data_IF_566174691411
#
_entry.id   IF_566174691411
#
_cell.length_a   1.000
_cell.length_b   1.000
_cell.length_c   1.000
_cell.angle_alpha   90.00
_cell.angle_beta   90.00
_cell.angle_gamma   90.00
#
_symmetry.space_group_name_H-M   'P 1'
#
loop_
_entity.id
_entity.type
_entity.pdbx_description
1 polymer ?
#
# COMPACT_ATOMS: atom_id res chain seq x y z
N UNK A 1 7.19 2.98 10.45
CA UNK A 1 7.62 1.43 9.76
C UNK A 1 8.38 1.43 8.57
N UNK A 2 9.53 0.71 9.00
CA UNK A 2 10.28 0.54 7.83
C UNK A 2 10.54 -1.07 7.14
N UNK A 3 10.19 -0.97 6.01
CA UNK A 3 10.94 -1.91 4.52
C UNK A 3 12.28 -2.83 4.96
N UNK A 4 12.37 -3.40 4.35
CA UNK A 4 13.80 -4.55 4.84
C UNK A 4 14.75 -3.18 3.65
N UNK A 5 16.03 -2.89 3.98
CA UNK A 5 16.90 -2.11 3.35
C UNK A 5 17.28 -2.01 2.13
N UNK A 6 16.75 -3.24 1.36
CA UNK A 6 16.44 -3.57 -0.27
C UNK A 6 15.63 -3.76 -1.08
N UNK A 7 14.19 -3.57 0.32
CA UNK A 7 13.19 -3.19 -0.63
C UNK A 7 12.43 -1.93 -1.02
N UNK A 8 11.69 -1.69 -1.81
CA UNK A 8 10.94 -0.38 -2.02
C UNK A 8 9.50 -0.47 -3.02
N UNK A 9 8.71 0.04 -2.19
CA UNK A 9 7.73 0.07 -2.80
C UNK A 9 7.23 1.27 -3.31
N UNK A 10 6.40 0.68 -4.46
CA UNK A 10 5.60 1.85 -5.59
C UNK A 10 4.49 1.68 -5.58
N UNK A 11 3.55 2.42 -5.79
CA UNK A 11 2.09 1.93 -5.61
C UNK A 11 1.45 3.10 -7.10
N UNK A 12 0.89 1.82 -7.48
CA UNK A 12 0.41 2.26 -9.32
C UNK A 12 -1.44 2.29 -8.84
N UNK A 13 -1.25 3.03 -9.50
CA UNK A 13 -3.18 4.10 -9.66
C UNK A 13 -3.53 4.29 -10.79
N UNK A 14 -4.76 4.43 -10.80
CA UNK A 14 -4.95 4.84 -12.47
C UNK A 14 -6.49 4.59 -12.36
N UNK A 15 -7.10 5.27 -13.72
CA UNK A 15 -8.72 4.88 -13.64
C UNK A 15 -9.08 3.47 -14.46
N UNK A 16 -10.60 3.35 -14.35
CA UNK A 16 -10.44 1.88 -14.98
C UNK A 16 -9.96 1.92 -15.94
N UNK A 17 -9.40 1.30 -16.70
CA UNK A 17 -9.31 0.61 -18.41
C UNK A 17 -7.93 1.65 -19.05
N UNK A 18 -7.68 1.89 -18.09
CA UNK A 18 -6.47 2.70 -18.08
C UNK A 18 -5.25 2.19 -18.52
N UNK A 19 -5.16 1.01 -18.64
CA UNK A 19 -3.86 -0.27 -19.20
C UNK A 19 -3.22 -0.76 -18.07
N UNK A 20 -3.78 -0.04 -16.97
CA UNK A 20 -2.65 -1.06 -15.39
C UNK A 20 -2.44 -2.12 -15.63
N UNK A 21 -3.39 -3.51 -16.16
CA UNK A 21 -3.46 -4.55 -16.44
C UNK A 21 -2.45 -5.07 -17.22
N UNK A 22 -2.40 -4.32 -19.02
CA UNK A 22 -1.24 -4.70 -19.17
C UNK A 22 0.39 -4.41 -18.97
N UNK A 23 0.06 -2.77 -18.25
CA UNK A 23 1.36 -2.69 -17.62
C UNK A 23 1.95 -3.59 -16.42
N UNK A 24 0.83 -3.81 -15.44
CA UNK A 24 1.31 -5.17 -14.79
C UNK A 24 1.88 -6.03 -15.23
N UNK A 25 1.39 -6.93 -16.26
CA UNK A 25 2.13 -7.61 -16.99
C UNK A 25 3.51 -7.69 -17.55
N UNK A 26 3.98 -6.53 -17.80
CA UNK A 26 4.71 -5.94 -18.51
C UNK A 26 5.93 -5.95 -17.47
N UNK A 27 5.67 -5.20 -16.72
CA UNK A 27 6.29 -5.21 -15.26
C UNK A 27 6.93 -5.98 -14.50
N UNK A 28 6.28 -7.34 -14.59
CA UNK A 28 6.17 -8.82 -13.74
C UNK A 28 7.21 -9.79 -14.67
N UNK A 29 7.49 -9.05 -16.25
CA UNK A 29 8.31 -10.14 -16.60
C UNK A 29 9.92 -9.64 -15.89
N UNK A 30 9.92 -8.74 -15.32
CA UNK A 30 11.38 -8.54 -14.39
C UNK A 30 11.44 -9.19 -13.21
N UNK A 31 12.30 -10.14 -13.19
CA UNK A 31 12.43 -11.14 -11.82
C UNK A 31 12.67 -10.28 -10.54
N UNK A 32 13.25 -8.86 -10.53
CA UNK A 32 13.18 -7.96 -9.53
C UNK A 32 11.85 -7.42 -9.12
N UNK A 33 11.00 -7.56 -10.03
CA UNK A 33 9.42 -6.62 -9.71
C UNK A 33 8.21 -7.58 -9.11
N UNK A 34 7.54 -7.37 -8.36
CA UNK A 34 6.59 -7.90 -8.16
C UNK A 34 5.41 -6.55 -8.54
N UNK A 35 4.56 -6.69 -9.10
CA UNK A 35 3.18 -5.72 -9.47
C UNK A 35 1.98 -6.55 -9.00
N UNK A 36 1.62 -6.21 -7.98
CA UNK A 36 0.13 -6.60 -7.33
C UNK A 36 -1.23 -6.56 -8.50
N UNK A 37 -1.56 -7.90 -8.47
CA UNK A 37 -3.06 -7.47 -9.45
C UNK A 37 -4.32 -6.34 -8.51
N UNK A 38 -4.16 -6.36 -7.59
CA UNK A 38 -4.81 -5.56 -6.53
C UNK A 38 -4.24 -5.82 -4.98
N UNK A 39 -4.22 -4.54 -4.16
CA UNK A 39 -3.65 -4.07 -3.05
C UNK A 39 -4.31 -5.08 -1.63
N UNK A 40 -3.91 -6.01 -1.53
CA UNK A 40 -4.17 -6.37 -0.37
C UNK A 40 -3.90 -6.07 0.83
N UNK A 41 -2.54 -5.39 0.78
CA UNK A 41 -2.19 -4.52 1.85
C UNK A 41 -2.58 -3.75 2.62
N UNK A 42 -3.18 -3.09 1.10
CA UNK A 42 -3.88 -1.61 1.14
C UNK A 42 -4.99 -1.88 2.16
N UNK A 43 -5.87 -2.73 1.63
CA UNK A 43 -7.20 -3.09 2.18
C UNK A 43 -6.67 -3.52 3.33
N UNK A 44 -5.90 -4.10 4.24
CA UNK A 44 -5.59 -4.75 5.80
C UNK A 44 -5.48 -3.06 6.52
N UNK A 45 -4.77 -2.62 5.64
CA UNK A 45 -4.06 -1.41 6.41
C UNK A 45 -5.01 -0.33 6.83
N UNK A 46 -6.34 -0.08 5.52
CA UNK A 46 -7.53 0.40 6.23
C UNK A 46 -8.71 -0.43 7.20
N UNK A 47 -8.85 -1.32 6.70
CA UNK A 47 -9.62 -2.36 7.72
C UNK A 47 -9.27 -2.16 9.69
N UNK A 48 -7.47 -2.26 8.96
CA UNK A 48 -7.34 -1.80 10.98
C UNK A 48 -7.38 -0.40 11.30
N UNK A 49 -7.07 0.38 10.42
CA UNK A 49 -7.34 2.01 10.97
C UNK A 49 -8.67 2.63 11.15
N UNK A 50 -9.66 1.08 10.72
CA UNK A 50 -11.55 1.83 10.63
C UNK A 50 -11.82 0.90 11.91
N UNK A 51 -10.78 0.22 12.62
CA UNK A 51 -11.13 -0.44 14.01
C UNK A 51 -11.81 0.68 14.67
N UNK A 52 -10.92 2.03 14.82
CA UNK A 52 -11.63 3.23 15.55
C UNK A 52 -13.10 3.51 15.90
N UNK A 53 -13.85 3.50 14.57
CA UNK A 53 -15.44 3.63 14.72
C UNK A 53 -15.88 2.40 15.26
N UNK A 54 -15.35 1.19 16.01
CA UNK A 54 -15.86 0.01 16.31
C UNK A 54 -16.19 0.21 17.68
N UNK A 55 -17.34 -0.43 18.42
CA UNK A 55 -17.58 -0.10 19.84
C UNK A 55 -16.21 -0.73 20.76
N UNK A 56 -15.95 -1.91 20.53
CA UNK A 56 -15.08 -2.20 21.41
C UNK A 56 -13.60 -1.60 21.20
N UNK A 57 -13.42 -0.36 20.48
CA UNK A 57 -12.47 0.43 20.68
C UNK A 57 -12.48 1.73 20.88
N UNK A 58 -13.68 1.84 20.71
CA UNK A 58 -14.50 3.50 21.13
C UNK A 58 -14.62 3.00 23.07
N UNK A 59 -15.10 1.69 23.72
CA UNK A 59 -15.48 1.90 24.75
C UNK A 59 -13.66 1.72 25.49
N UNK A 60 -12.87 1.80 25.03
CA UNK A 60 -11.44 1.59 25.44
C UNK A 60 -10.11 2.28 24.42
N UNK A 61 -10.14 3.28 23.91
CA UNK A 61 -9.66 3.78 23.16
C UNK A 61 -8.17 3.91 23.36
N UNK A 62 -6.61 2.90 22.18
CA UNK A 62 -5.85 3.15 22.40
C UNK A 62 -5.57 3.81 21.35
N UNK A 63 -5.27 5.34 21.07
CA UNK A 63 -4.49 5.18 19.51
C UNK A 63 -3.01 5.31 19.44
N UNK A 64 -2.51 5.48 20.63
CA UNK A 64 -0.85 4.81 20.55
C UNK A 64 -0.87 3.36 19.99
N UNK A 65 -1.63 2.08 20.37
CA UNK A 65 -1.15 1.20 20.11
C UNK A 65 -2.08 0.64 19.16
N UNK A 66 -2.92 1.41 18.19
CA UNK A 66 -3.29 0.89 16.94
C UNK A 66 -2.06 1.92 15.89
N UNK A 67 -1.70 3.58 16.74
CA UNK A 67 -0.71 3.48 15.43
C UNK A 67 0.59 2.38 15.03
N UNK A 68 0.93 2.09 16.45
CA UNK A 68 2.25 1.00 16.67
C UNK A 68 2.07 -0.43 15.53
N UNK A 69 0.43 -0.74 15.62
CA UNK A 69 0.02 -1.76 14.11
C UNK A 69 0.09 -1.43 13.12
N UNK A 70 -0.53 -0.14 12.83
CA UNK A 70 -0.39 0.88 11.08
C UNK A 70 1.08 0.70 11.05
N UNK A 71 1.81 1.22 11.87
CA UNK A 71 3.05 1.30 11.67
C UNK A 71 3.81 0.12 11.20
N UNK A 72 3.81 -0.75 11.28
CA UNK A 72 4.36 -2.30 11.26
C UNK A 72 3.45 -3.18 9.61
N UNK A 73 2.56 -2.44 9.49
CA UNK A 73 1.66 -3.39 8.33
C UNK A 73 2.25 -3.74 6.87
N UNK A 74 2.69 -2.80 6.44
CA UNK A 74 3.56 -3.01 5.07
C UNK A 74 5.02 -3.84 5.43
N UNK A 75 5.79 -3.64 6.23
CA UNK A 75 6.96 -4.33 6.60
C UNK A 75 6.39 -5.62 6.91
N UNK A 76 5.43 -6.36 7.30
CA UNK A 76 4.82 -7.21 8.36
C UNK A 76 4.42 -7.66 7.16
N UNK A 77 3.71 -7.48 5.99
CA UNK A 77 3.22 -8.26 4.91
C UNK A 77 4.36 -8.54 3.88
N UNK A 78 5.26 -7.47 3.58
CA UNK A 78 6.12 -8.03 2.80
C UNK A 78 7.44 -8.31 2.79
N UNK A 79 7.54 -8.78 4.52
CA UNK A 79 8.18 -9.41 4.99
C UNK A 79 9.18 -10.71 4.65
N UNK A 80 8.67 -11.09 3.55
CA UNK A 80 9.28 -12.57 2.87
C UNK A 80 9.01 -12.41 2.05
N UNK A 81 8.40 -11.23 0.54
CA UNK A 81 8.35 -11.24 -0.55
C UNK A 81 10.13 -11.22 -0.46
N UNK A 82 10.27 -12.10 -1.74
CA UNK A 82 11.47 -12.04 -2.31
C UNK A 82 12.02 -11.14 -3.29
N UNK A 83 11.32 -9.78 -3.46
CA UNK A 83 11.51 -8.93 -4.68
C UNK A 83 12.27 -7.75 -4.32
N UNK A 84 13.34 -6.95 -5.31
CA UNK A 84 13.57 -5.60 -4.84
C UNK A 84 12.86 -4.38 -4.81
N UNK A 85 11.56 -4.76 -5.79
CA UNK A 85 10.75 -3.76 -6.36
C UNK A 85 9.28 -4.11 -6.11
N UNK A 86 8.39 -3.56 -5.26
CA UNK A 86 7.10 -4.16 -4.96
C UNK A 86 6.57 -3.10 -5.40
N UNK A 87 5.45 -2.94 -6.70
CA UNK A 87 4.63 -2.37 -6.81
C UNK A 87 3.15 -2.51 -6.64
N UNK A 88 2.58 -2.08 -6.14
CA UNK A 88 1.04 -2.14 -5.51
C UNK A 88 0.18 -1.41 -6.07
N UNK A 89 -0.20 -2.43 -6.45
CA UNK A 89 -1.92 -1.75 -7.60
C UNK A 89 -3.05 -1.40 -6.47
N UNK A 90 -3.40 -0.63 -6.54
CA UNK A 90 -4.45 0.15 -5.41
C UNK A 90 -4.66 1.21 -5.36
N UNK A 91 -6.24 1.87 -4.94
CA UNK A 91 -6.48 3.37 -4.69
C UNK A 91 -5.59 4.29 -3.50
N UNK A 92 -4.11 3.96 -4.33
CA UNK A 92 -3.28 4.64 -2.98
C UNK A 92 -3.13 6.55 -3.56
N UNK A 93 -3.69 6.52 -4.84
CA UNK A 93 -3.82 8.04 -5.18
C UNK A 93 -5.40 8.82 -4.69
N UNK A 94 -5.93 8.05 -3.85
CA UNK A 94 -6.89 8.34 -3.29
C UNK A 94 -6.47 9.57 -1.38
N UNK A 95 -6.95 10.76 -1.40
CA UNK A 95 -6.45 11.32 -0.24
C UNK A 95 -6.64 11.04 0.85
N UNK A 96 -7.47 9.72 1.42
CA UNK A 96 -7.71 9.39 2.11
C UNK A 96 -6.49 8.26 2.73
N UNK A 97 -6.34 7.00 1.63
CA UNK A 97 -5.22 6.56 1.53
C UNK A 97 -3.97 7.45 1.77
N UNK A 98 -3.70 8.27 0.46
CA UNK A 98 -2.48 8.75 0.85
C UNK A 98 -2.03 9.63 2.32
N UNK A 99 -2.85 9.73 3.23
CA UNK A 99 -2.55 10.74 4.30
C UNK A 99 -2.13 9.56 5.62
N UNK A 100 -3.02 8.43 5.00
CA UNK A 100 -2.40 7.20 6.05
C UNK A 100 -1.06 6.70 5.89
N UNK A 101 -0.76 6.55 4.21
CA UNK A 101 0.10 6.54 3.97
C UNK A 101 1.42 7.07 4.43
N UNK A 102 1.32 8.65 4.45
CA UNK A 102 2.21 9.79 4.53
C UNK A 102 2.73 9.23 6.39
N UNK A 103 2.02 8.97 7.10
CA UNK A 103 1.66 8.84 8.03
C UNK A 103 2.65 7.71 8.54
N UNK A 104 2.14 6.51 7.90
CA UNK A 104 2.84 5.24 8.83
C UNK A 104 3.79 4.88 7.77
N UNK A 105 3.88 4.88 6.42
CA UNK A 105 4.87 4.42 5.82
C UNK A 105 6.06 5.63 5.71
N UNK A 106 7.40 4.86 6.59
CA UNK A 106 8.49 5.93 7.12
C UNK A 106 9.58 5.81 5.59
N UNK A 107 8.95 6.19 4.58
CA UNK A 107 9.65 6.22 2.91
C UNK A 107 9.15 7.18 2.25
N UNK A 108 9.57 8.14 1.13
CA UNK A 108 8.71 8.67 0.09
C UNK A 108 7.95 7.75 -0.37
N UNK A 109 6.71 8.70 -0.67
CA UNK A 109 5.53 7.63 -1.53
C UNK A 109 5.73 8.49 -2.91
N UNK A 110 6.21 7.21 -3.78
CA UNK A 110 5.64 7.14 -4.99
C UNK A 110 4.53 6.91 -5.68
N UNK A 111 4.12 7.36 -6.43
CA UNK A 111 2.62 6.60 -7.33
C UNK A 111 2.81 6.98 -8.76
N UNK A 112 2.47 5.73 -9.43
CA UNK A 112 2.45 5.51 -10.81
C UNK A 112 1.17 5.80 -11.39
N UNK A 113 0.63 6.55 -11.91
CA UNK A 113 -0.33 7.12 -12.21
C UNK A 113 -0.47 6.65 -13.77
N UNK A 114 -1.28 5.79 -14.45
CA UNK A 114 -1.33 5.61 -16.46
C UNK A 114 -2.63 6.14 -16.35
N UNK A 115 -2.24 7.00 -17.34
CA UNK A 115 -3.07 8.05 -17.89
C UNK A 115 -3.65 7.77 -19.66
N UNK A 116 -4.94 7.37 -19.60
CA UNK A 116 -5.35 7.10 -21.31
C UNK A 116 -5.63 8.49 -21.78
N UNK A 117 -4.63 8.84 -23.10
CA UNK A 117 -5.12 10.18 -23.61
C UNK A 117 -6.68 10.09 -24.41
N UNK A 118 -6.92 11.04 -24.39
CA UNK A 118 -8.57 11.20 -24.72
C UNK A 118 -8.57 11.07 -26.17
#
# INVERSE_FOLDING_TARGET
MKLAKNKKIFFLAGFPRSGNTLLTSILNQNPDICCTPKSASLEIYKDIFNIKYKDVFINYPDHSSLDNVLDIVYSAYYKDWNYKYIIDRGPAGVEEYLYLLKKHLKQEIKIIFLVRPL
#
